data_IF_783819339251
#
_entry.id   IF_783819339251
#
_cell.length_a   1.000
_cell.length_b   1.000
_cell.length_c   1.000
_cell.angle_alpha   90.00
_cell.angle_beta   90.00
_cell.angle_gamma   90.00
#
_symmetry.space_group_name_H-M   'P 1'
#
loop_
_entity.id
_entity.type
_entity.pdbx_description
1 polymer ?
#
# COMPACT_ATOMS: atom_id res chain seq x y z
N UNK A 1 -3.43 -25.45 9.53
CA UNK A 1 -3.43 -25.86 8.32
C UNK A 1 -4.76 -24.12 8.09
N UNK A 2 -4.36 -22.73 8.00
CA UNK A 2 -5.15 -21.77 7.65
C UNK A 2 -5.79 -22.21 5.92
N UNK A 3 -6.84 -23.15 5.74
CA UNK A 3 -7.48 -23.11 4.21
C UNK A 3 -7.99 -21.74 3.63
N UNK A 4 -6.78 -21.11 2.82
CA UNK A 4 -7.14 -20.13 1.98
C UNK A 4 -8.14 -20.62 0.84
N UNK A 5 -8.43 -21.42 0.73
CA UNK A 5 -9.59 -21.96 -0.27
C UNK A 5 -10.35 -20.80 -0.07
N UNK A 6 -11.33 -20.61 -1.33
CA UNK A 6 -12.72 -19.90 -1.16
C UNK A 6 -13.88 -20.05 -0.02
N UNK A 7 -13.43 -21.64 0.46
CA UNK A 7 -14.08 -22.04 1.60
C UNK A 7 -13.35 -21.47 2.86
N UNK A 8 -12.13 -21.35 2.94
CA UNK A 8 -11.41 -21.01 4.05
C UNK A 8 -12.09 -19.86 4.41
N UNK A 9 -12.13 -18.88 3.15
CA UNK A 9 -12.60 -17.39 3.30
C UNK A 9 -13.96 -17.40 4.24
N UNK A 10 -14.39 -18.13 3.92
CA UNK A 10 -16.41 -17.98 3.67
C UNK A 10 -16.65 -19.40 5.24
N UNK A 11 -15.66 -19.74 5.68
CA UNK A 11 -15.64 -20.84 6.70
C UNK A 11 -15.56 -19.49 7.90
N UNK A 12 -14.35 -18.57 7.86
CA UNK A 12 -13.90 -17.53 8.75
C UNK A 12 -14.80 -16.68 8.84
N UNK A 13 -16.01 -15.82 7.88
CA UNK A 13 -16.36 -14.76 8.09
C UNK A 13 -18.22 -15.35 7.86
N UNK A 14 -18.52 -16.48 8.03
CA UNK A 14 -19.95 -17.34 8.64
C UNK A 14 -21.06 -16.79 7.97
N UNK A 15 -21.05 -17.88 6.93
CA UNK A 15 -22.59 -17.32 6.12
C UNK A 15 -22.44 -17.29 4.66
N UNK A 16 -22.02 -18.15 3.72
CA UNK A 16 -21.71 -17.93 2.48
C UNK A 16 -21.87 -19.80 2.22
N UNK A 17 -23.12 -20.31 2.01
CA UNK A 17 -23.37 -21.65 1.27
C UNK A 17 -23.17 -21.72 -0.07
N UNK A 18 -22.83 -22.23 -0.72
CA UNK A 18 -22.72 -22.78 -2.01
C UNK A 18 -22.09 -22.97 -2.55
N UNK A 19 -22.24 -24.20 -3.92
CA UNK A 19 -21.12 -24.08 -4.59
C UNK A 19 -20.42 -23.18 -5.84
N UNK A 20 -19.34 -22.64 -5.45
CA UNK A 20 -18.62 -21.65 -6.06
C UNK A 20 -17.84 -22.44 -6.79
N UNK A 21 -17.64 -21.89 -8.69
CA UNK A 21 -16.77 -22.17 -9.22
C UNK A 21 -15.69 -20.86 -9.74
N UNK A 22 -15.33 -20.22 -8.14
CA UNK A 22 -15.08 -19.08 -8.20
C UNK A 22 -13.42 -19.01 -8.16
N UNK A 23 -12.86 -19.24 -9.42
CA UNK A 23 -11.54 -19.19 -9.19
C UNK A 23 -11.17 -17.79 -10.47
N UNK A 24 -11.17 -16.71 -9.78
CA UNK A 24 -11.10 -15.84 -10.59
C UNK A 24 -10.53 -14.44 -9.90
N UNK A 25 -11.60 -13.68 -9.97
CA UNK A 25 -11.84 -11.71 -9.26
C UNK A 25 -10.94 -11.17 -8.65
N UNK A 26 -11.26 -12.12 -7.54
CA UNK A 26 -10.14 -11.68 -6.13
C UNK A 26 -8.93 -12.20 -6.13
N UNK A 27 -8.46 -12.46 -7.10
CA UNK A 27 -7.02 -12.50 -7.38
C UNK A 27 -6.58 -11.78 -8.80
N UNK A 28 -7.29 -11.02 -9.42
CA UNK A 28 -7.01 -10.35 -11.20
C UNK A 28 -7.34 -11.57 -12.00
N UNK A 29 -8.15 -12.57 -11.86
CA UNK A 29 -8.23 -13.45 -13.18
C UNK A 29 -9.75 -13.47 -13.92
N UNK A 30 -10.11 -13.13 -15.01
CA UNK A 30 -10.78 -12.27 -15.40
C UNK A 30 -12.61 -13.33 -15.46
N UNK A 31 -13.08 -13.87 -14.87
CA UNK A 31 -14.19 -14.23 -14.80
C UNK A 31 -14.92 -14.44 -13.64
N UNK A 32 -15.54 -14.25 -12.90
CA UNK A 32 -16.71 -14.29 -11.84
C UNK A 32 -17.90 -14.58 -12.54
N UNK A 33 -18.22 -15.85 -13.11
CA UNK A 33 -20.04 -15.83 -13.35
C UNK A 33 -20.73 -15.39 -11.94
N UNK A 34 -21.07 -14.49 -11.39
CA UNK A 34 -21.99 -14.25 -10.65
C UNK A 34 -22.29 -13.30 -10.70
N UNK A 35 -23.49 -13.00 -9.93
CA UNK A 35 -24.13 -11.42 -10.01
C UNK A 35 -23.12 -10.82 -9.30
N UNK A 36 -23.28 -9.12 -10.12
CA UNK A 36 -22.40 -8.23 -9.67
C UNK A 36 -22.46 -8.06 -7.62
N UNK A 37 -23.44 -8.49 -7.18
CA UNK A 37 -23.91 -8.09 -5.91
C UNK A 37 -23.01 -9.42 -4.78
N UNK A 38 -22.63 -10.24 -5.68
CA UNK A 38 -21.95 -11.20 -4.62
C UNK A 38 -20.59 -11.30 -4.99
N UNK A 39 -20.22 -10.94 -5.54
CA UNK A 39 -18.76 -10.06 -5.88
C UNK A 39 -18.71 -8.91 -4.84
N UNK A 40 -19.50 -7.86 -5.03
CA UNK A 40 -19.34 -6.25 -4.20
C UNK A 40 -19.54 -6.79 -2.42
N UNK A 41 -20.38 -8.00 -2.02
CA UNK A 41 -20.70 -8.28 -0.83
C UNK A 41 -18.85 -9.68 -0.70
N UNK A 42 -18.19 -9.99 -1.07
CA UNK A 42 -17.18 -10.99 -1.01
C UNK A 42 -15.85 -9.66 -0.81
N UNK A 43 -16.18 -9.00 -1.89
CA UNK A 43 -15.18 -7.58 -1.84
C UNK A 43 -15.06 -6.67 -0.37
N UNK A 44 -16.62 -6.22 -0.19
CA UNK A 44 -16.53 -6.31 1.01
C UNK A 44 -16.47 -6.27 2.56
N UNK A 45 -16.67 -7.76 2.32
CA UNK A 45 -15.76 -8.63 3.20
C UNK A 45 -14.56 -9.15 3.76
N UNK A 46 -14.02 -8.47 2.46
CA UNK A 46 -12.52 -9.01 2.62
C UNK A 46 -12.02 -7.38 2.66
N UNK A 47 -12.24 -6.44 2.79
CA UNK A 47 -11.82 -5.31 3.12
C UNK A 47 -11.84 -4.88 4.58
N UNK A 48 -10.37 -4.38 4.84
CA UNK A 48 -10.36 -3.89 6.38
C UNK A 48 -9.51 -2.71 6.10
N UNK A 49 -10.05 -1.85 7.29
CA UNK A 49 -9.57 -0.44 7.08
C UNK A 49 -8.36 -1.27 8.24
N UNK A 50 -6.92 -0.24 8.09
CA UNK A 50 -6.05 -0.27 9.26
C UNK A 50 -5.31 1.20 9.07
N UNK A 51 -5.48 1.64 10.55
CA UNK A 51 -5.16 2.81 11.16
C UNK A 51 -4.30 2.39 12.39
N UNK A 52 -2.90 3.08 12.27
CA UNK A 52 -2.50 3.03 13.78
C UNK A 52 -1.03 4.20 13.90
N UNK A 53 -0.68 4.33 15.19
CA UNK A 53 0.09 4.81 15.18
C UNK A 53 1.68 4.43 15.22
N UNK A 54 2.58 5.30 14.37
CA UNK A 54 4.13 5.19 14.31
C UNK A 54 4.99 6.00 15.14
N UNK A 55 5.47 5.68 15.62
CA UNK A 55 6.72 6.72 16.32
C UNK A 55 7.79 5.99 16.58
N UNK A 56 8.85 6.95 16.43
CA UNK A 56 10.44 6.93 16.22
C UNK A 56 10.87 7.86 16.93
N UNK A 57 11.85 7.95 17.35
CA UNK A 57 12.42 9.24 18.52
C UNK A 57 11.49 10.40 18.04
N UNK A 58 12.43 11.04 17.81
CA UNK A 58 11.33 12.64 17.96
C UNK A 58 9.89 12.47 16.83
N UNK A 59 9.67 12.01 15.82
CA UNK A 59 8.69 11.30 14.96
C UNK A 59 7.90 10.80 15.67
N UNK A 60 6.54 11.35 15.20
CA UNK A 60 5.67 10.78 15.02
C UNK A 60 4.25 11.00 14.11
N UNK A 61 3.60 9.79 13.61
CA UNK A 61 2.65 9.78 12.74
C UNK A 61 1.72 8.91 12.84
N UNK A 62 0.23 8.40 12.23
CA UNK A 62 -0.30 7.61 12.27
C UNK A 62 -0.31 7.16 10.70
N UNK A 63 -0.17 5.79 10.34
CA UNK A 63 0.29 5.02 9.07
C UNK A 63 -1.70 4.63 9.22
N UNK A 64 -2.27 5.08 7.68
CA UNK A 64 -3.42 3.73 7.40
C UNK A 64 -3.38 3.84 5.93
N UNK A 65 -4.08 2.53 5.74
CA UNK A 65 -4.30 2.25 4.54
C UNK A 65 -5.72 0.96 4.49
N UNK A 66 -6.36 0.74 3.57
CA UNK A 66 -7.22 -0.64 3.00
C UNK A 66 -6.22 -1.39 2.39
N UNK A 67 -7.14 -2.90 3.14
CA UNK A 67 -6.47 -3.85 2.49
C UNK A 67 -7.36 -4.63 2.11
N UNK A 68 -7.28 -5.38 1.05
CA UNK A 68 -8.24 -6.25 0.40
C UNK A 68 -7.69 -7.41 -0.34
N UNK A 69 -7.34 -8.67 1.25
CA UNK A 69 -6.71 -9.63 0.56
C UNK A 69 -5.27 -9.36 0.45
N UNK A 70 -4.95 -9.50 -1.19
CA UNK A 70 -3.22 -8.83 -1.28
C UNK A 70 -2.99 -7.74 -1.87
N UNK A 71 -4.49 -7.11 -1.55
CA UNK A 71 -4.36 -5.62 -2.80
C UNK A 71 -4.26 -4.45 -1.29
N UNK A 72 -3.14 -4.10 -0.81
CA UNK A 72 -3.14 -2.31 -0.30
C UNK A 72 -3.48 -1.25 -1.12
N UNK A 73 -4.56 -0.63 -0.33
CA UNK A 73 -4.80 0.89 -0.97
C UNK A 73 -4.84 2.03 -0.02
N UNK A 74 -4.27 3.24 -0.33
CA UNK A 74 -3.89 4.46 0.35
C UNK A 74 -4.88 5.71 -0.51
N UNK A 75 -5.91 6.06 0.07
CA UNK A 75 -6.76 7.08 -0.47
C UNK A 75 -5.92 8.49 -0.14
N UNK A 76 -5.51 9.09 -1.08
CA UNK A 76 -4.66 10.40 -0.83
C UNK A 76 -5.49 11.72 -1.59
N UNK A 77 -5.32 12.76 -0.70
CA UNK A 77 -6.22 13.59 -0.93
C UNK A 77 -5.06 14.91 -1.12
N UNK A 78 -4.90 15.21 -2.26
CA UNK A 78 -4.07 16.60 -2.68
C UNK A 78 -4.65 17.80 -3.12
N UNK A 79 -3.64 18.77 -2.09
CA UNK A 79 -4.06 20.19 -1.66
C UNK A 79 -2.79 20.80 -1.99
N UNK A 80 -3.33 21.12 -3.49
CA UNK A 80 -2.47 22.09 -4.03
C UNK A 80 -1.96 23.35 -3.71
N UNK A 81 -0.93 24.15 -3.91
CA UNK A 81 -1.16 25.71 -3.18
C UNK A 81 -1.31 26.15 -4.65
N UNK A 82 -1.84 27.32 -4.03
CA UNK A 82 -2.05 28.47 -5.17
C UNK A 82 -1.39 28.50 -6.35
N UNK A 83 -1.48 28.49 -7.54
CA UNK A 83 -0.32 28.79 -8.57
C UNK A 83 -0.54 27.77 -9.17
N UNK A 84 -0.49 25.81 -8.62
CA UNK A 84 -0.35 25.15 -9.69
C UNK A 84 -1.03 25.03 -10.42
N UNK A 85 -0.94 24.49 -11.65
CA UNK A 85 -1.94 24.28 -12.74
C UNK A 85 -2.63 23.27 -12.59
N UNK A 86 -4.12 23.04 -12.96
CA UNK A 86 -4.34 21.37 -12.95
C UNK A 86 -3.58 20.67 -13.98
N UNK A 87 -3.00 21.14 -15.14
CA UNK A 87 -2.21 20.16 -16.50
C UNK A 87 -1.07 19.68 -15.26
N UNK A 88 -0.54 20.39 -14.55
CA UNK A 88 0.58 20.02 -13.72
C UNK A 88 -0.20 18.89 -13.05
N UNK A 89 -0.66 19.47 -11.77
CA UNK A 89 -1.15 18.03 -11.01
C UNK A 89 -1.33 17.25 -11.87
N UNK A 90 -2.19 16.79 -12.90
CA UNK A 90 -2.11 15.64 -13.44
C UNK A 90 -1.08 15.17 -14.29
N UNK A 91 -0.01 15.64 -14.39
CA UNK A 91 1.22 15.06 -14.65
C UNK A 91 1.64 14.57 -13.45
N UNK A 92 1.55 15.16 -11.93
CA UNK A 92 2.07 15.00 -10.84
C UNK A 92 1.56 13.70 -10.48
N UNK A 93 0.11 13.49 -10.79
CA UNK A 93 -0.81 12.69 -10.19
C UNK A 93 -0.36 11.14 -10.96
N UNK A 94 -0.12 11.28 -12.37
CA UNK A 94 0.53 10.00 -13.25
C UNK A 94 1.88 9.72 -13.01
N UNK A 95 2.88 10.36 -12.55
CA UNK A 95 4.26 10.50 -11.99
C UNK A 95 4.32 9.82 -10.86
N UNK A 96 3.49 9.90 -10.03
CA UNK A 96 3.71 9.42 -8.53
C UNK A 96 3.07 8.66 -8.31
N UNK A 97 1.81 7.95 -9.08
CA UNK A 97 1.06 7.26 -8.97
C UNK A 97 1.71 6.06 -9.64
N UNK A 98 2.56 6.16 -10.84
CA UNK A 98 3.50 4.96 -11.65
C UNK A 98 4.79 4.53 -10.84
N UNK A 99 4.99 6.01 -9.90
CA UNK A 99 6.35 5.68 -9.34
C UNK A 99 6.27 4.63 -8.32
N UNK A 100 4.88 4.88 -7.26
CA UNK A 100 4.72 4.20 -5.92
C UNK A 100 4.28 2.63 -6.90
N UNK A 101 3.21 2.72 -7.48
CA UNK A 101 2.68 1.46 -7.64
C UNK A 101 3.94 0.57 -8.59
N UNK A 102 4.62 0.95 -9.76
CA UNK A 102 6.15 0.20 -9.68
C UNK A 102 7.02 0.12 -8.78
N UNK A 103 7.32 1.00 -7.56
CA UNK A 103 7.93 0.14 -6.75
C UNK A 103 7.90 -0.58 -5.34
N UNK A 104 6.58 -0.48 -5.63
CA UNK A 104 5.79 -1.42 -3.89
C UNK A 104 5.27 -2.95 -4.69
N UNK A 105 4.42 -2.31 -5.89
CA UNK A 105 3.35 -3.76 -6.33
C UNK A 105 4.66 -4.91 -7.22
N UNK A 106 4.06 -6.12 -6.85
CA UNK A 106 4.59 -7.32 -7.83
C UNK A 106 6.12 -7.47 -7.14
N UNK A 107 6.46 -6.86 -5.99
CA UNK A 107 8.39 -7.36 -5.47
C UNK A 107 8.19 -8.52 -4.95
N UNK A 108 6.68 -8.90 -4.27
CA UNK A 108 6.64 -9.63 -3.26
C UNK A 108 5.33 -10.62 -3.27
N UNK A 109 5.11 -11.58 -2.77
CA UNK A 109 3.92 -12.11 -2.59
C UNK A 109 3.95 -12.63 -1.37
N UNK A 110 2.49 -13.15 -1.01
CA UNK A 110 1.58 -13.89 -0.34
C UNK A 110 1.38 -15.31 -0.62
N UNK A 111 1.99 -16.00 -0.02
CA UNK A 111 1.86 -18.05 0.16
C UNK A 111 1.81 -18.63 1.56
N UNK A 112 1.54 -20.06 1.24
CA UNK A 112 2.27 -21.09 1.92
C UNK A 112 3.23 -21.64 1.22
N UNK A 113 4.10 -22.34 1.79
CA UNK A 113 4.94 -23.44 1.19
C UNK A 113 4.34 -24.47 0.05
N UNK A 114 4.23 -24.89 -0.92
CA UNK A 114 3.53 -25.91 -1.66
C UNK A 114 1.82 -25.15 -2.30
N UNK A 115 1.72 -23.84 -2.22
CA UNK A 115 0.21 -23.50 -2.25
C UNK A 115 0.34 -22.15 -3.29
N UNK A 116 -0.13 -21.69 -4.11
CA UNK A 116 -0.50 -20.85 -4.91
C UNK A 116 0.06 -19.62 -4.36
N UNK A 117 0.92 -18.98 -4.45
CA UNK A 117 1.51 -17.58 -4.62
C UNK A 117 0.47 -16.15 -4.97
N UNK A 118 -0.19 -15.44 -4.37
CA UNK A 118 -0.64 -14.26 -4.62
C UNK A 118 0.36 -13.10 -4.48
N UNK A 119 0.62 -12.46 -5.76
CA UNK A 119 1.30 -11.24 -5.68
C UNK A 119 0.64 -9.85 -4.90
N UNK A 120 1.72 -9.71 -4.27
CA UNK A 120 1.48 -7.84 -3.28
C UNK A 120 0.98 -6.86 -4.20
N UNK A 121 0.31 -5.87 -4.14
CA UNK A 121 -0.32 -5.13 -5.43
C UNK A 121 -0.66 -3.99 -4.45
N UNK A 122 0.23 -2.53 -4.88
CA UNK A 122 -0.26 -1.00 -3.68
C UNK A 122 -0.66 -0.19 -4.79
N UNK A 123 -1.90 0.35 -4.50
CA UNK A 123 -2.32 1.67 -5.31
C UNK A 123 -2.58 2.62 -4.55
N UNK A 124 -1.78 3.93 -5.26
CA UNK A 124 -2.14 5.12 -4.66
C UNK A 124 -3.66 6.15 -5.63
N UNK A 125 -4.65 5.79 -4.38
CA UNK A 125 -5.83 6.60 -5.34
C UNK A 125 -6.00 7.88 -4.62
N UNK A 126 -6.38 8.71 -5.73
CA UNK A 126 -6.48 10.25 -5.34
C UNK A 126 -7.98 10.54 -5.58
N UNK A 127 -8.30 11.05 -4.32
CA UNK A 127 -9.75 11.25 -3.69
C UNK A 127 -9.77 13.04 -3.36
N UNK A 128 -10.83 13.43 -3.47
CA UNK A 128 -11.43 14.70 -2.87
C UNK A 128 -11.96 14.77 -1.44
N UNK A 129 -12.30 13.18 -1.09
CA UNK A 129 -13.17 13.39 0.59
C UNK A 129 -12.25 11.61 0.49
N UNK A 130 -12.65 11.07 2.25
CA UNK A 130 -12.79 9.78 2.37
C UNK A 130 -11.21 9.63 2.46
N UNK A 131 -10.31 10.52 2.94
CA UNK A 131 -8.70 10.19 2.70
C UNK A 131 -8.12 9.46 3.72
N UNK A 132 -7.66 8.39 3.46
CA UNK A 132 -6.29 8.23 4.32
C UNK A 132 -5.33 9.21 5.21
N UNK A 133 -4.75 9.75 4.46
CA UNK A 133 -3.47 11.16 4.12
C UNK A 133 -4.10 12.27 3.25
N UNK A 134 -4.08 13.55 3.41
CA UNK A 134 -3.89 14.79 2.50
C UNK A 134 -2.91 15.05 2.80
N UNK A 135 -2.35 15.33 1.83
CA UNK A 135 -0.92 15.72 1.49
C UNK A 135 -0.71 17.22 0.71
N UNK A 136 -0.04 18.30 0.91
CA UNK A 136 -0.07 19.72 0.66
C UNK A 136 1.03 19.40 -0.56
N UNK A 137 0.37 20.09 -1.91
CA UNK A 137 1.78 19.96 -3.08
C UNK A 137 1.48 21.36 -3.39
N UNK A 138 3.22 21.98 -3.01
CA UNK A 138 4.05 22.98 -2.43
C UNK A 138 4.80 23.57 -4.25
N UNK A 139 4.99 24.47 -4.79
CA UNK A 139 5.66 25.21 -5.86
C UNK A 139 7.40 24.10 -5.19
N UNK A 140 8.51 24.00 -6.14
CA UNK A 140 9.82 24.24 -5.69
C UNK A 140 10.30 22.89 -5.98
N UNK A 141 11.78 22.79 -5.58
CA UNK A 141 12.36 21.71 -5.19
C UNK A 141 13.09 22.04 -3.95
N UNK A 142 12.08 21.32 -2.82
CA UNK A 142 12.31 21.24 -1.27
C UNK A 142 12.30 20.10 -0.60
N UNK A 143 12.63 19.76 0.14
CA UNK A 143 13.02 18.57 1.13
C UNK A 143 11.29 17.67 1.41
N UNK A 144 10.81 16.74 0.85
CA UNK A 144 9.37 16.34 0.69
C UNK A 144 9.32 15.19 2.18
N UNK A 145 8.17 14.84 2.71
CA UNK A 145 7.63 14.48 3.92
C UNK A 145 6.32 13.92 3.56
N UNK A 146 5.73 13.09 4.06
CA UNK A 146 4.80 12.14 4.06
C UNK A 146 3.29 13.12 3.85
N UNK A 147 3.44 14.10 4.50
CA UNK A 147 2.26 15.71 4.06
C UNK A 147 2.72 16.33 3.56
N UNK A 148 3.55 16.44 3.01
CA UNK A 148 4.07 17.44 2.04
C UNK A 148 5.13 17.28 1.01
N UNK A 149 4.31 17.40 -0.70
CA UNK A 149 5.07 17.34 -1.52
C UNK A 149 5.72 18.13 -2.54
N UNK A 150 6.43 18.01 -3.42
CA UNK A 150 6.35 19.41 -4.22
C UNK A 150 6.63 19.28 -5.77
N UNK A 151 6.40 20.03 -6.71
CA UNK A 151 6.39 20.11 -7.89
C UNK A 151 7.63 19.30 -8.66
N UNK A 152 8.41 19.40 -7.67
CA UNK A 152 9.94 19.09 -8.58
C UNK A 152 10.07 17.38 -7.99
N UNK A 153 9.29 16.58 -7.34
CA UNK A 153 9.54 15.28 -7.04
C UNK A 153 8.64 14.31 -7.69
N UNK A 154 10.07 13.10 -7.57
CA UNK A 154 10.20 12.35 -8.70
C UNK A 154 9.09 11.46 -8.19
N UNK A 155 8.92 10.23 -9.05
CA UNK A 155 8.00 9.13 -8.66
C UNK A 155 8.68 7.74 -7.21
N UNK A 156 10.06 8.24 -7.20
CA UNK A 156 10.81 7.50 -6.26
C UNK A 156 10.56 8.32 -5.06
N UNK A 157 10.41 9.86 -5.10
CA UNK A 157 10.65 10.63 -3.53
C UNK A 157 8.89 9.74 -2.65
N UNK A 158 7.61 10.32 -3.97
CA UNK A 158 6.53 9.48 -4.09
C UNK A 158 6.67 8.58 -3.54
N UNK A 159 7.24 7.11 -3.81
CA UNK A 159 7.13 5.81 -3.31
C UNK A 159 7.68 5.86 -1.68
N UNK A 160 8.71 6.76 -1.51
CA UNK A 160 9.46 6.54 0.07
C UNK A 160 8.31 7.09 0.60
N UNK A 161 7.76 8.35 0.45
CA UNK A 161 6.33 8.67 1.27
C UNK A 161 5.49 8.17 1.49
N UNK A 162 4.87 7.04 0.86
CA UNK A 162 3.86 6.51 0.56
C UNK A 162 4.46 5.25 1.62
N UNK A 163 5.83 4.80 1.22
CA UNK A 163 6.06 4.03 2.59
C UNK A 163 5.87 4.31 4.04
N UNK A 164 5.89 5.32 4.42
CA UNK A 164 5.92 6.31 5.82
C UNK A 164 4.26 5.91 6.04
N UNK A 165 2.88 6.32 4.86
CA UNK A 165 1.68 5.53 4.79
C UNK A 165 1.45 4.52 5.21
N UNK A 166 2.07 3.79 4.48
CA UNK A 166 2.29 2.33 4.93
C UNK A 166 2.62 2.19 6.36
N UNK A 167 3.73 2.86 7.35
CA UNK A 167 3.53 2.81 8.53
C UNK A 167 5.00 2.46 8.69
N UNK A 168 6.30 2.61 7.75
CA UNK A 168 7.71 2.20 7.21
C UNK A 168 8.37 3.40 7.92
N UNK A 169 9.43 3.09 8.87
CA UNK A 169 10.16 4.10 9.57
C UNK A 169 11.33 4.46 8.45
N UNK A 170 11.73 5.39 8.16
CA UNK A 170 13.15 5.97 7.64
C UNK A 170 14.26 4.92 7.92
N UNK A 171 15.11 4.51 7.08
CA UNK A 171 16.27 3.71 7.11
C UNK A 171 17.80 4.20 7.25
N UNK A 172 17.55 5.68 6.96
CA UNK A 172 18.97 6.28 6.74
C UNK A 172 19.22 6.76 8.05
N UNK A 173 20.54 7.12 8.22
CA UNK A 173 20.94 8.05 9.55
C UNK A 173 20.79 9.00 9.75
N UNK A 174 19.84 9.31 11.05
CA UNK A 174 19.84 10.70 11.25
C UNK A 174 20.60 11.63 12.76
N UNK A 175 21.17 12.63 12.50
CA UNK A 175 21.46 13.28 13.86
C UNK A 175 20.31 13.32 15.29
N UNK A 176 19.25 13.53 14.28
CA UNK A 176 17.73 14.04 15.33
C UNK A 176 17.04 12.70 15.81
N UNK A 177 17.84 11.53 15.70
CA UNK A 177 17.39 9.74 15.63
C UNK A 177 18.59 9.31 15.86
N UNK A 178 19.53 9.11 16.68
CA UNK A 178 20.76 8.45 16.58
C UNK A 178 20.75 7.01 17.33
N UNK A 179 19.32 6.97 17.32
CA UNK A 179 18.99 5.19 18.12
C UNK A 179 18.14 4.72 17.00
N UNK A 180 18.22 4.97 15.47
CA UNK A 180 17.60 4.32 14.85
C UNK A 180 18.21 3.15 13.97
N UNK A 181 17.08 2.10 14.24
CA UNK A 181 17.81 0.82 13.33
C UNK A 181 16.63 -0.26 12.61
N UNK A 182 16.87 -0.62 11.69
CA UNK A 182 18.49 -0.31 11.12
C UNK A 182 18.55 0.90 10.29
N UNK A 183 19.24 1.01 9.83
CA UNK A 183 20.49 2.14 9.23
C UNK A 183 21.10 1.51 7.96
N UNK A 184 21.33 2.45 7.10
CA UNK A 184 21.61 2.63 5.71
C UNK A 184 21.68 1.22 4.97
N UNK A 185 20.56 0.53 5.15
CA UNK A 185 19.75 -0.66 4.95
C UNK A 185 19.69 -1.03 2.68
N UNK A 186 20.33 0.55 2.21
CA UNK A 186 19.94 0.63 0.51
C UNK A 186 18.48 -0.15 0.45
N UNK A 187 17.32 0.14 1.37
CA UNK A 187 16.13 -0.19 1.28
C UNK A 187 15.26 1.08 0.65
N UNK A 188 14.09 1.39 -0.17
CA UNK A 188 13.34 2.40 -0.32
C UNK A 188 13.02 3.47 0.62
N UNK A 189 12.94 2.95 1.96
CA UNK A 189 13.42 3.82 3.01
C UNK A 189 14.63 4.20 3.75
N UNK A 190 15.52 4.29 2.68
CA UNK A 190 16.96 4.43 2.94
C UNK A 190 17.31 5.34 2.06
N UNK A 191 17.08 4.95 0.69
CA UNK A 191 16.93 5.61 -0.76
C UNK A 191 15.92 5.32 -1.76
N UNK A 192 15.35 6.56 -1.98
CA UNK A 192 14.31 6.63 -2.68
C UNK A 192 14.62 5.78 -3.91
N UNK A 193 15.17 5.10 -4.69
CA UNK A 193 15.14 4.63 -6.03
C UNK A 193 15.43 2.86 -5.52
N UNK A 194 15.99 2.44 -4.27
CA UNK A 194 16.17 1.40 -3.69
C UNK A 194 14.96 0.54 -3.86
N UNK A 195 15.19 -1.13 -3.94
CA UNK A 195 14.25 -1.95 -3.61
C UNK A 195 13.44 -2.11 -2.46
N UNK A 196 12.20 -2.60 -2.35
CA UNK A 196 11.47 -3.33 -1.51
C UNK A 196 11.55 -4.72 -1.00
N UNK A 197 12.31 -4.60 0.09
CA UNK A 197 12.62 -6.24 0.79
C UNK A 197 11.64 -6.78 1.78
N UNK A 198 11.58 -7.81 1.49
CA UNK A 198 10.39 -9.24 2.16
C UNK A 198 10.30 -8.63 3.74
N UNK A 199 11.25 -7.95 4.31
CA UNK A 199 10.53 -7.63 5.70
C UNK A 199 9.62 -6.64 5.84
N UNK A 200 9.74 -5.31 4.75
CA UNK A 200 8.86 -3.98 4.57
C UNK A 200 7.29 -4.47 4.34
N UNK A 201 7.20 -6.17 3.62
CA UNK A 201 5.73 -6.64 3.04
C UNK A 201 5.30 -7.87 4.68
N UNK A 202 6.36 -7.84 5.49
CA UNK A 202 5.58 -8.93 6.40
C UNK A 202 4.03 -8.60 7.10
N UNK A 203 3.84 -7.27 7.49
CA UNK A 203 2.95 -6.68 7.97
C UNK A 203 1.43 -6.82 7.23
N UNK A 204 1.63 -6.93 5.52
CA UNK A 204 0.78 -7.01 4.73
C UNK A 204 -0.23 -8.66 4.70
N UNK A 205 1.51 -9.33 4.47
CA UNK A 205 0.94 -11.03 4.73
C UNK A 205 0.15 -11.70 6.65
N UNK A 206 1.05 -10.94 7.05
CA UNK A 206 0.32 -11.36 8.75
C UNK A 206 -0.99 -11.15 8.56
N UNK A 207 -1.42 -9.52 7.84
CA UNK A 207 -2.86 -9.08 8.07
C UNK A 207 -4.10 -10.25 7.63
N UNK A 208 -3.28 -11.23 6.97
CA UNK A 208 -4.59 -11.94 6.13
C UNK A 208 -3.67 -13.57 6.29
N UNK A 209 -2.74 -13.67 7.78
CA UNK A 209 -2.17 -14.80 7.97
C UNK A 209 -1.67 -16.04 6.71
N UNK A 210 -0.64 -15.16 6.09
CA UNK A 210 0.09 -15.42 4.97
C UNK A 210 1.66 -15.27 5.63
N UNK A 211 2.12 -15.68 4.81
CA UNK A 211 3.98 -15.38 4.56
C UNK A 211 4.12 -14.98 3.50
N UNK A 212 5.09 -13.87 3.54
CA UNK A 212 5.88 -13.17 2.42
C UNK A 212 6.71 -14.21 1.57
N UNK A 213 6.37 -14.29 0.34
CA UNK A 213 7.04 -15.47 -0.42
C UNK A 213 7.72 -14.47 -1.82
N UNK A 214 9.18 -15.05 -2.34
CA UNK A 214 9.26 -15.09 -3.43
C UNK A 214 8.14 -14.80 -4.61
N UNK A 215 7.95 -14.21 -5.84
CA UNK A 215 7.07 -13.93 -6.83
C UNK A 215 8.06 -14.29 -8.15
#
# INVERSE_FOLDING_TARGET
MNDLSLKGIARRYGGITGNFSVVGDIFGVSSITGSSSLRSKLESMARTEHSFSVSECIYGWTAAFEQTWTHIRIRIRLNPDSGISNATMNTLRTTWQNGIENLWSNQWGCGHSGELTCPLTFEAEWVTSNQHHTVRVRPGPERSNMVTWDTGDTGAVAAHEYGHMLGHVDEYADTNCPARSPVNTGTVMDNNSANVPARLMTRFADNIGSNVVSI
#
